data_IF_931684542590
#
_entry.id   IF_931684542590
#
_cell.length_a   1.000
_cell.length_b   1.000
_cell.length_c   1.000
_cell.angle_alpha   90.00
_cell.angle_beta   90.00
_cell.angle_gamma   90.00
#
_symmetry.space_group_name_H-M   'P 1'
#
loop_
_entity.id
_entity.type
_entity.pdbx_description
1 polymer ?
#
# COMPACT_ATOMS: atom_id res chain seq x y z
N UNK A 1 22.26 26.00 16.41
CA UNK A 1 22.66 24.74 16.64
C UNK A 1 22.32 23.83 17.93
N UNK A 2 21.14 23.81 18.44
CA UNK A 2 20.53 23.12 19.98
C UNK A 2 21.47 21.57 19.80
N UNK A 3 21.83 21.45 21.01
CA UNK A 3 22.08 19.31 20.71
C UNK A 3 21.05 19.11 20.55
N UNK A 4 20.96 17.99 19.82
CA UNK A 4 20.18 17.07 19.52
C UNK A 4 19.64 16.26 20.99
N UNK A 5 18.48 16.97 21.43
CA UNK A 5 17.82 15.93 22.32
C UNK A 5 17.23 14.33 21.71
N UNK A 6 17.81 13.30 22.33
CA UNK A 6 17.31 12.10 21.65
C UNK A 6 16.21 11.93 22.68
N UNK A 7 14.80 11.69 22.09
CA UNK A 7 13.42 11.87 22.49
C UNK A 7 12.75 9.98 21.98
N UNK A 8 12.38 9.53 23.30
CA UNK A 8 12.14 8.06 23.41
C UNK A 8 10.50 7.92 23.19
N UNK A 9 9.28 8.55 22.32
CA UNK A 9 7.94 8.36 22.66
C UNK A 9 7.37 6.80 22.79
N UNK A 10 6.53 6.05 23.83
CA UNK A 10 5.99 5.66 23.91
C UNK A 10 4.67 5.60 23.58
N UNK A 11 4.11 4.89 21.99
CA UNK A 11 2.80 5.11 21.82
C UNK A 11 2.28 4.09 21.21
N UNK A 12 1.24 3.77 20.78
CA UNK A 12 0.39 2.99 20.10
C UNK A 12 0.11 3.67 19.09
N UNK A 13 -0.11 5.15 18.69
CA UNK A 13 -0.50 5.83 17.38
C UNK A 13 0.41 5.78 16.43
N UNK A 14 0.37 5.28 15.72
CA UNK A 14 1.40 5.21 14.24
C UNK A 14 1.50 6.19 13.39
N UNK A 15 0.09 7.36 13.59
CA UNK A 15 0.31 8.68 13.02
C UNK A 15 1.24 9.58 13.50
N UNK A 16 1.44 9.53 15.22
CA UNK A 16 2.09 10.81 15.44
C UNK A 16 3.95 9.57 15.19
N UNK A 17 4.04 7.78 15.13
CA UNK A 17 5.29 7.77 15.05
C UNK A 17 5.53 8.08 13.20
N UNK A 18 4.76 8.20 12.52
CA UNK A 18 5.46 8.50 10.98
C UNK A 18 5.64 9.97 10.84
N UNK A 19 5.27 10.84 12.06
CA UNK A 19 5.37 12.11 11.81
C UNK A 19 6.79 13.10 12.72
N UNK A 20 6.86 12.02 13.77
CA UNK A 20 7.97 12.38 14.66
C UNK A 20 9.28 11.89 14.87
N UNK A 21 9.06 10.45 14.49
CA UNK A 21 10.09 9.53 14.60
C UNK A 21 10.85 9.25 13.41
N UNK A 22 12.50 9.06 13.50
CA UNK A 22 13.15 8.59 13.01
C UNK A 22 12.99 7.31 12.87
N UNK A 23 13.29 6.52 14.07
CA UNK A 23 13.22 5.15 14.14
C UNK A 23 12.60 4.51 14.89
N UNK A 24 11.95 3.44 14.78
CA UNK A 24 10.58 2.65 15.45
C UNK A 24 11.44 1.09 15.81
N UNK A 25 10.62 0.89 17.05
CA UNK A 25 10.86 -0.08 18.09
C UNK A 25 9.79 -0.92 18.52
N UNK A 26 8.74 -2.12 17.51
CA UNK A 26 7.51 -2.66 17.94
C UNK A 26 8.10 -3.66 18.80
N UNK A 27 6.96 -3.58 20.10
CA UNK A 27 7.31 -4.46 21.15
C UNK A 27 5.83 -5.60 21.03
N UNK A 28 6.45 -6.79 21.68
CA UNK A 28 5.48 -7.47 21.74
C UNK A 28 5.36 -8.32 23.24
N UNK A 29 4.83 -8.53 23.86
CA UNK A 29 5.24 -9.33 25.29
C UNK A 29 6.56 -9.01 26.06
N UNK A 30 6.65 -7.68 26.01
CA UNK A 30 7.80 -7.13 26.73
C UNK A 30 8.79 -7.47 26.30
N UNK A 31 9.34 -7.69 24.50
CA UNK A 31 10.18 -7.84 23.90
C UNK A 31 10.09 -6.96 22.40
N UNK A 32 11.28 -6.47 22.09
CA UNK A 32 11.42 -6.15 20.78
C UNK A 32 11.62 -7.17 19.56
N UNK A 33 10.15 -6.88 18.43
CA UNK A 33 9.84 -7.91 17.65
C UNK A 33 10.84 -7.58 16.52
N UNK A 34 10.13 -6.39 16.19
CA UNK A 34 10.73 -5.83 15.16
C UNK A 34 11.60 -4.20 15.15
N UNK A 35 12.45 -3.77 14.59
CA UNK A 35 13.07 -2.35 14.81
C UNK A 35 13.85 -2.02 13.76
N UNK A 36 13.41 -0.30 13.48
CA UNK A 36 14.74 -0.24 12.20
C UNK A 36 14.25 1.41 12.09
N UNK A 37 14.42 1.82 10.70
CA UNK A 37 14.25 3.13 10.25
C UNK A 37 12.53 3.21 10.05
N UNK A 38 11.36 4.28 10.44
CA UNK A 38 9.93 4.89 10.52
C UNK A 38 10.11 3.95 8.69
N UNK A 39 10.05 4.81 7.56
CA UNK A 39 10.06 4.24 6.42
C UNK A 39 9.97 2.97 6.20
N UNK A 40 10.92 2.31 6.40
CA UNK A 40 11.52 0.60 6.41
C UNK A 40 10.68 -0.19 7.01
N UNK A 41 10.29 -0.04 8.05
CA UNK A 41 9.45 -0.81 8.78
C UNK A 41 7.84 -0.56 8.65
N UNK A 42 7.33 0.57 8.03
CA UNK A 42 6.43 0.91 7.58
C UNK A 42 6.16 0.60 6.00
N UNK A 43 7.20 0.61 5.27
CA UNK A 43 7.02 -0.30 3.94
C UNK A 43 6.92 -1.36 3.55
N UNK A 44 7.86 -2.14 4.56
CA UNK A 44 8.09 -3.52 4.47
C UNK A 44 8.39 -4.17 6.10
N UNK A 45 6.95 -4.07 6.53
CA UNK A 45 6.51 -5.00 7.78
C UNK A 45 6.82 -6.47 8.20
N UNK A 46 7.80 -7.01 8.35
CA UNK A 46 8.18 -7.93 8.79
C UNK A 46 6.99 -8.84 9.88
N UNK A 47 6.69 -8.45 10.87
CA UNK A 47 5.82 -9.50 12.09
C UNK A 47 4.79 -8.85 11.71
N UNK A 48 3.79 -10.03 12.13
CA UNK A 48 2.30 -9.94 12.08
C UNK A 48 1.79 -9.03 13.12
N UNK A 49 2.49 -8.83 14.07
CA UNK A 49 1.86 -7.70 15.42
C UNK A 49 2.41 -6.02 14.43
N UNK A 50 3.34 -5.71 13.94
CA UNK A 50 3.86 -5.06 13.07
C UNK A 50 2.97 -4.54 11.79
N UNK A 51 2.35 -5.78 10.95
CA UNK A 51 1.86 -5.43 10.13
C UNK A 51 0.01 -4.95 10.98
N UNK A 52 -0.33 -5.71 11.87
CA UNK A 52 -1.69 -4.81 12.47
C UNK A 52 -1.45 -3.89 12.71
N UNK A 53 -0.54 -3.25 13.15
CA UNK A 53 -0.50 -1.76 13.71
C UNK A 53 -0.89 -0.82 12.63
N UNK A 54 -0.12 -1.60 11.53
CA UNK A 54 -0.01 -0.55 10.25
C UNK A 54 -1.25 -0.48 9.54
N UNK A 55 -1.84 -1.60 9.50
CA UNK A 55 -3.37 -1.74 8.88
C UNK A 55 -4.14 -1.34 9.80
N UNK A 56 -4.34 -1.09 10.96
CA UNK A 56 -5.38 -0.06 12.18
C UNK A 56 -5.04 1.20 11.57
N UNK A 57 -4.23 1.86 11.05
CA UNK A 57 -4.10 2.89 10.66
C UNK A 57 -4.61 3.30 8.99
N UNK A 58 -4.52 2.03 8.29
CA UNK A 58 -4.95 1.98 6.99
C UNK A 58 -6.62 1.85 6.94
N UNK A 59 -6.79 2.87 5.99
CA UNK A 59 -8.56 2.15 6.07
C UNK A 59 -8.44 1.38 5.16
N UNK A 60 -7.44 0.30 5.06
CA UNK A 60 -8.04 -0.87 3.29
C UNK A 60 -8.56 -2.06 3.92
N UNK A 61 -8.70 -1.94 5.77
CA UNK A 61 -10.15 -2.75 6.11
C UNK A 61 -11.27 -2.53 5.32
N UNK A 62 -11.66 -1.00 5.30
CA UNK A 62 -13.12 -0.79 4.55
C UNK A 62 -13.40 -1.11 3.09
N UNK A 63 -11.79 -1.07 2.34
CA UNK A 63 -12.33 -2.00 1.35
C UNK A 63 -12.58 -3.57 1.05
N UNK A 64 -11.83 -3.97 1.93
CA UNK A 64 -12.22 -5.58 2.37
C UNK A 64 -13.85 -6.00 2.80
N UNK A 65 -14.01 -4.62 3.96
CA UNK A 65 -15.58 -4.97 4.26
C UNK A 65 -16.60 -4.85 3.02
N UNK A 66 -16.18 -3.37 1.76
CA UNK A 66 -17.23 -3.12 1.12
C UNK A 66 -17.04 -4.15 -0.26
N UNK A 67 -15.64 -5.02 -0.27
CA UNK A 67 -15.59 -6.17 -0.93
C UNK A 67 -16.73 -7.65 -0.72
N UNK A 68 -16.70 -7.89 0.99
CA UNK A 68 -17.29 -9.04 1.59
C UNK A 68 -19.06 -8.14 1.53
N UNK A 69 -19.21 -6.99 1.39
CA UNK A 69 -20.61 -6.77 1.31
C UNK A 69 -21.34 -6.19 -0.27
N UNK A 70 -20.96 -6.99 -1.02
CA UNK A 70 -20.87 -6.59 -2.48
C UNK A 70 -20.94 -5.89 -2.95
N UNK A 71 -20.53 -4.13 -2.06
CA UNK A 71 -20.70 -2.86 -2.67
C UNK A 71 -20.63 -2.99 -3.87
N UNK A 72 -21.20 -1.35 -4.48
CA UNK A 72 -21.59 -1.36 -6.09
C UNK A 72 -20.15 -0.87 -6.12
N UNK A 73 -18.96 0.11 -5.68
CA UNK A 73 -17.69 0.05 -5.95
C UNK A 73 -17.01 -0.92 -6.18
N UNK A 74 -17.38 -2.00 -5.27
CA UNK A 74 -16.21 -3.25 -5.65
C UNK A 74 -16.67 -4.30 -6.57
N UNK A 75 -17.97 -4.21 -7.15
CA UNK A 75 -18.21 -4.59 -8.24
C UNK A 75 -16.93 -4.95 -9.78
N UNK A 76 -17.24 -5.91 -9.89
CA UNK A 76 -16.22 -6.24 -10.98
C UNK A 76 -17.36 -6.34 -12.51
N UNK A 77 -16.29 -6.12 -13.66
CA UNK A 77 -17.53 -6.53 -14.59
C UNK A 77 -16.57 -8.04 -15.21
N UNK A 78 -17.14 -9.03 -15.83
CA UNK A 78 -16.21 -9.89 -16.62
C UNK A 78 -14.55 -9.18 -17.38
N UNK A 79 -14.29 -9.95 -16.71
CA UNK A 79 -12.33 -9.65 -17.44
C UNK A 79 -11.90 -8.66 -16.17
N UNK A 80 -12.23 -8.17 -15.65
CA UNK A 80 -11.61 -7.26 -14.53
C UNK A 80 -10.80 -7.87 -13.28
N UNK A 81 -10.23 -6.80 -12.19
CA UNK A 81 -9.54 -7.16 -11.27
C UNK A 81 -9.40 -6.27 -10.42
N UNK A 82 -10.05 -6.37 -9.07
CA UNK A 82 -9.46 -5.09 -7.98
C UNK A 82 -7.48 -5.42 -7.41
N UNK A 83 -7.04 -4.63 -7.56
CA UNK A 83 -5.57 -4.67 -7.33
C UNK A 83 -5.23 -3.86 -6.01
N UNK A 84 -4.76 -3.90 -5.23
CA UNK A 84 -3.41 -3.28 -4.31
C UNK A 84 -2.50 -2.54 -5.34
N UNK A 85 -1.93 -1.47 -5.10
CA UNK A 85 -0.91 -1.01 -5.61
C UNK A 85 -0.17 -0.31 -4.54
N UNK A 86 0.94 -1.44 -3.96
CA UNK A 86 1.72 -0.60 -2.93
C UNK A 86 3.03 -0.05 -3.21
N UNK A 87 3.27 1.23 -2.77
CA UNK A 87 4.57 2.38 -2.74
C UNK A 87 5.58 2.16 -1.79
N UNK A 88 6.29 1.84 -2.45
CA UNK A 88 7.76 1.22 -1.14
C UNK A 88 8.87 1.90 -1.63
N UNK A 89 8.84 2.73 -2.64
CA UNK A 89 10.39 3.77 -3.18
C UNK A 89 10.41 4.86 -2.29
N UNK A 90 11.43 5.39 -2.29
CA UNK A 90 11.60 6.96 -1.53
C UNK A 90 12.00 7.80 -2.76
N UNK A 91 11.68 7.10 -4.01
CA UNK A 91 11.16 8.40 -5.01
C UNK A 91 10.18 7.80 -6.37
N UNK A 92 9.35 8.10 -6.26
CA UNK A 92 8.40 8.19 -6.77
C UNK A 92 7.55 9.12 -7.55
N UNK A 93 8.51 9.98 -8.55
CA UNK A 93 8.29 10.67 -9.00
C UNK A 93 7.96 10.02 -10.59
N UNK A 94 7.44 9.57 -10.65
CA UNK A 94 7.08 8.60 -12.28
C UNK A 94 5.22 8.95 -11.93
N UNK A 95 4.54 9.08 -12.81
CA UNK A 95 3.50 8.96 -12.96
C UNK A 95 2.50 7.69 -13.60
N UNK A 96 3.18 6.81 -12.44
CA UNK A 96 3.12 5.32 -12.83
C UNK A 96 1.83 4.94 -12.95
N UNK A 97 0.24 5.27 -12.86
CA UNK A 97 -0.56 4.61 -13.27
C UNK A 97 -0.95 5.41 -14.30
N UNK A 98 -0.75 6.30 -14.91
CA UNK A 98 -0.87 7.13 -16.17
C UNK A 98 -0.01 6.52 -17.46
N UNK A 99 1.14 6.38 -16.99
CA UNK A 99 2.19 5.78 -18.11
C UNK A 99 1.66 3.97 -18.47
N UNK A 100 1.23 3.28 -17.17
CA UNK A 100 0.77 1.88 -17.55
C UNK A 100 -0.73 2.15 -18.47
N UNK A 101 -1.48 3.21 -17.83
CA UNK A 101 -3.13 3.18 -18.73
C UNK A 101 -2.60 3.01 -20.49
N UNK A 102 -1.39 4.17 -20.53
CA UNK A 102 -1.19 4.34 -21.81
C UNK A 102 -0.26 3.39 -22.77
N UNK A 103 0.65 2.62 -21.93
CA UNK A 103 1.67 1.92 -22.60
C UNK A 103 0.80 0.73 -22.73
N UNK A 104 -0.03 0.49 -21.80
CA UNK A 104 -0.97 -1.05 -22.19
C UNK A 104 -2.48 -0.96 -22.35
N UNK A 105 -2.84 0.22 -23.11
CA UNK A 105 -4.27 0.35 -23.09
C UNK A 105 -5.04 -0.24 -22.03
N UNK A 106 -4.49 -0.01 -20.92
CA UNK A 106 -5.69 -0.63 -19.85
C UNK A 106 -5.78 0.52 -19.05
N UNK A 107 -7.30 0.21 -18.38
CA UNK A 107 -8.05 1.28 -17.55
C UNK A 107 -7.54 1.10 -15.90
N UNK A 108 -7.46 2.03 -15.35
CA UNK A 108 -7.02 1.90 -13.56
C UNK A 108 -8.36 3.16 -13.05
N UNK A 109 -9.44 2.47 -12.57
CA UNK A 109 -10.16 2.92 -11.75
C UNK A 109 -9.97 2.87 -10.27
N UNK A 110 -9.38 4.08 -9.91
CA UNK A 110 -8.50 4.14 -8.26
C UNK A 110 -10.28 3.91 -7.20
N UNK A 111 -10.63 2.82 -6.75
CA UNK A 111 -11.58 3.06 -5.55
C UNK A 111 -11.38 3.31 -3.96
N UNK A 112 -9.97 3.46 -3.60
CA UNK A 112 -9.86 3.78 -2.74
C UNK A 112 -8.49 4.36 -2.67
N UNK A 113 -7.42 5.26 -1.90
CA UNK A 113 -5.88 5.58 -1.76
C UNK A 113 -6.20 6.20 -0.21
N UNK A 114 -4.58 5.62 -0.12
CA UNK A 114 -4.39 5.90 1.56
C UNK A 114 -2.73 6.11 0.96
N UNK A 115 -2.26 7.31 0.86
CA UNK A 115 -0.68 7.65 1.27
C UNK A 115 -0.06 9.07 1.93
N UNK A 116 0.68 8.85 2.96
CA UNK A 116 1.06 9.14 3.51
C UNK A 116 2.64 9.86 3.07
N UNK A 117 2.96 10.61 3.49
CA UNK A 117 4.33 11.44 3.19
C UNK A 117 5.03 11.01 4.57
N UNK A 118 6.14 10.39 4.89
CA UNK A 118 7.15 9.96 6.08
C UNK A 118 8.62 10.05 5.77
N UNK A 119 9.30 10.90 6.14
CA UNK A 119 10.41 11.40 5.99
C UNK A 119 10.98 11.72 4.54
N UNK A 120 9.61 12.67 3.42
CA UNK A 120 9.83 13.32 2.39
C UNK A 120 9.84 12.18 1.22
N UNK A 121 9.18 10.80 1.68
CA UNK A 121 9.23 9.92 1.04
C UNK A 121 7.47 9.15 1.06
N UNK A 122 6.70 8.94 -0.33
CA UNK A 122 5.17 8.63 -0.15
C UNK A 122 5.25 7.17 0.71
N UNK A 123 4.34 6.78 1.60
CA UNK A 123 4.22 5.51 2.04
C UNK A 123 2.57 5.05 1.71
N UNK A 124 1.81 3.79 1.55
CA UNK A 124 1.09 3.57 0.98
C UNK A 124 0.60 2.84 0.16
N UNK A 125 -0.56 3.06 -0.30
CA UNK A 125 -1.44 2.13 -1.90
C UNK A 125 -2.52 2.83 -2.28
N UNK A 126 -3.01 2.22 -3.71
CA UNK A 126 -4.08 2.14 -4.16
C UNK A 126 -4.71 1.13 -4.62
N UNK A 127 -6.12 0.94 -4.10
CA UNK A 127 -6.82 -0.24 -4.64
C UNK A 127 -7.35 0.64 -6.03
N UNK A 128 -7.34 -0.68 -7.04
CA UNK A 128 -7.80 0.00 -8.39
C UNK A 128 -8.62 -0.96 -8.77
N UNK A 129 -9.65 -0.82 -9.63
CA UNK A 129 -9.81 -2.10 -10.66
C UNK A 129 -9.56 -1.83 -12.29
N UNK A 130 -8.72 -2.64 -12.29
CA UNK A 130 -8.12 -3.08 -13.92
C UNK A 130 -8.90 -3.48 -14.64
N UNK A 131 -9.17 -2.39 -15.71
CA UNK A 131 -10.08 -3.15 -17.09
C UNK A 131 -9.32 -3.05 -18.19
N UNK A 132 -9.51 -4.13 -19.55
CA UNK A 132 -8.96 -3.95 -20.32
C UNK A 132 -8.40 -5.36 -21.20
N UNK A 133 -7.96 -5.73 -22.14
CA UNK A 133 -7.66 -6.90 -22.52
C UNK A 133 -6.59 -7.81 -21.67
N UNK A 134 -6.97 -8.91 -21.26
CA UNK A 134 -6.40 -9.96 -20.34
C UNK A 134 -4.82 -9.79 -20.46
N UNK A 135 -4.30 -10.30 -22.16
CA UNK A 135 -2.49 -9.94 -22.26
C UNK A 135 -1.95 -8.51 -22.16
N UNK A 136 -2.71 -7.22 -22.19
CA UNK A 136 -2.52 -5.86 -21.97
C UNK A 136 -2.50 -5.96 -20.26
N UNK A 137 -3.40 -6.51 -19.30
CA UNK A 137 -3.43 -6.45 -18.17
C UNK A 137 -2.44 -7.42 -17.49
N UNK A 138 -2.07 -8.42 -18.36
CA UNK A 138 -0.92 -9.30 -17.44
C UNK A 138 0.49 -8.08 -17.76
N UNK A 139 1.26 -7.73 -18.74
CA UNK A 139 2.06 -7.02 -19.41
C UNK A 139 2.20 -5.75 -18.14
N UNK A 140 0.87 -5.08 -18.14
CA UNK A 140 0.72 -3.92 -17.29
C UNK A 140 1.05 -4.60 -15.65
N UNK A 141 0.46 -5.38 -15.26
CA UNK A 141 1.47 -6.15 -13.67
C UNK A 141 2.93 -6.30 -13.52
N UNK A 142 2.81 -6.87 -14.63
CA UNK A 142 4.61 -7.33 -14.65
C UNK A 142 5.49 -5.81 -14.81
N UNK A 143 4.93 -5.29 -15.51
CA UNK A 143 5.63 -3.72 -15.52
C UNK A 143 5.43 -3.21 -14.07
N UNK A 144 4.30 -3.02 -13.44
CA UNK A 144 4.36 -2.33 -12.64
C UNK A 144 5.33 -2.97 -11.37
N UNK A 145 5.42 -4.29 -11.15
CA UNK A 145 6.39 -5.25 -10.57
C UNK A 145 7.78 -4.53 -10.75
N UNK A 146 8.09 -4.42 -12.04
CA UNK A 146 9.59 -4.20 -12.46
C UNK A 146 9.83 -2.84 -11.72
N UNK A 147 8.73 -2.51 -11.72
CA UNK A 147 9.00 -0.60 -11.35
C UNK A 147 9.08 -0.45 -9.59
N UNK A 148 9.16 -1.73 -9.26
CA UNK A 148 8.98 -1.95 -7.92
C UNK A 148 7.32 -1.20 -6.88
N UNK A 149 6.57 -1.93 -7.91
CA UNK A 149 5.21 -1.42 -6.89
C UNK A 149 5.02 -2.72 -6.59
N UNK A 150 4.60 -2.93 -5.44
CA UNK A 150 3.95 -3.86 -4.94
C UNK A 150 2.27 -4.33 -5.59
N UNK A 151 2.14 -5.32 -6.31
CA UNK A 151 1.07 -5.53 -6.65
C UNK A 151 0.57 -6.95 -6.31
N UNK A 152 -0.85 -6.42 -4.95
CA UNK A 152 -1.53 -7.69 -4.95
C UNK A 152 -3.16 -7.78 -5.48
N UNK A 153 -3.35 -8.82 -6.20
CA UNK A 153 -4.84 -9.41 -6.60
C UNK A 153 -5.77 -9.02 -5.39
N UNK A 154 -6.62 -8.64 -5.44
CA UNK A 154 -7.66 -8.90 -4.33
C UNK A 154 -9.07 -9.63 -4.89
N UNK A 155 -9.61 -9.10 -6.07
CA UNK A 155 -10.62 -9.58 -6.16
C UNK A 155 -10.34 -9.76 -7.76
N UNK A 156 -10.51 -11.28 -8.66
CA UNK A 156 -10.52 -11.76 -10.19
C UNK A 156 -11.75 -12.24 -10.90
N UNK A 157 -11.87 -11.52 -11.30
CA UNK A 157 -13.52 -11.66 -12.51
C UNK A 157 -13.13 -12.54 -13.70
N UNK A 158 -11.86 -12.21 -14.21
CA UNK A 158 -11.03 -13.20 -15.37
C UNK A 158 -11.42 -14.75 -15.07
N UNK A 159 -11.40 -15.15 -14.11
CA UNK A 159 -11.54 -16.59 -13.99
C UNK A 159 -12.76 -17.47 -14.44
N UNK A 160 -13.73 -17.02 -14.90
CA UNK A 160 -15.24 -17.27 -15.13
C UNK A 160 -15.64 -17.49 -16.65
N UNK A 161 -14.12 -18.59 -17.18
CA UNK A 161 -15.06 -18.93 -18.52
C UNK A 161 -13.86 -20.36 -18.40
#
# INVERSE_FOLDING_TARGET
ETPGTTTVPITHEMAVVKEICDRVAVMEYGRVVEQGEVFTVFAEPKQDITKSFIHTTSNLQKVEELIAEDSPVTRLQPGELIVRLSYVQRNVNEPIISAVSQMFNVSLNIIFADITIVQDSPIGGTVAIISGERKQITKAIEYLIEKNVGVEVIKDARADR
#
